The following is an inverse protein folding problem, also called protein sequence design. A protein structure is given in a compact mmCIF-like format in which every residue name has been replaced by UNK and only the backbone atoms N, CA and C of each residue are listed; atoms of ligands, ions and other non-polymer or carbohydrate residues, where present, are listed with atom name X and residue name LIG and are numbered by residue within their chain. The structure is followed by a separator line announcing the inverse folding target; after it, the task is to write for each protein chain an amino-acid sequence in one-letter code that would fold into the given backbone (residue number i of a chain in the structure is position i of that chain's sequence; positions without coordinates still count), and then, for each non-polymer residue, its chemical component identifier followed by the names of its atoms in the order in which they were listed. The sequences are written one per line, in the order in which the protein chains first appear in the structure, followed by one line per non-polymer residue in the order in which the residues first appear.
data_IF_472414257000
#
_entry.id   IF_472414257000
#
_cell.length_a   1.000
_cell.length_b   1.000
_cell.length_c   1.000
_cell.angle_alpha   90.00
_cell.angle_beta   90.00
_cell.angle_gamma   90.00
#
_symmetry.space_group_name_H-M   'P 1'
#
loop_
_entity.id
_entity.type
_entity.pdbx_description
1 polymer ?
#
# COMPACT_ATOMS: atom_id res chain seq x y z
N UNK A 1 -3.90 -56.79 -45.53
CA UNK A 1 -3.15 -55.53 -45.55
C UNK A 1 -4.11 -54.25 -44.42
N UNK A 2 -3.85 -54.35 -43.02
CA UNK A 2 -4.58 -54.07 -41.97
C UNK A 2 -3.51 -52.40 -42.15
N UNK A 3 -3.91 -50.68 -42.12
CA UNK A 3 -3.37 -50.32 -42.53
C UNK A 3 -2.77 -49.39 -41.17
N UNK A 4 -1.45 -49.83 -41.22
CA UNK A 4 -0.56 -48.61 -39.96
C UNK A 4 -0.86 -47.44 -39.58
N UNK A 5 -1.51 -46.21 -40.24
CA UNK A 5 -1.99 -44.87 -40.37
C UNK A 5 -2.41 -44.52 -38.74
N UNK A 6 -3.20 -45.68 -38.23
CA UNK A 6 -4.56 -45.42 -37.69
C UNK A 6 -3.58 -45.62 -36.11
N UNK A 7 -2.43 -45.87 -35.96
CA UNK A 7 -1.72 -45.90 -35.32
C UNK A 7 -0.95 -44.64 -34.20
N UNK A 8 -0.25 -43.96 -35.43
CA UNK A 8 0.02 -43.01 -35.52
C UNK A 8 -0.33 -41.80 -34.96
N UNK A 9 -2.04 -41.80 -35.09
CA UNK A 9 -2.94 -40.13 -35.12
C UNK A 9 -3.29 -40.06 -33.53
N UNK A 10 -3.02 -41.16 -33.06
CA UNK A 10 -3.69 -41.69 -31.36
C UNK A 10 -2.32 -41.08 -30.60
N UNK A 11 -0.82 -41.45 -31.20
CA UNK A 11 0.35 -41.17 -30.27
C UNK A 11 0.44 -39.35 -30.14
N UNK A 12 0.43 -39.03 -31.09
CA UNK A 12 0.50 -37.71 -31.75
C UNK A 12 -0.59 -36.44 -30.95
N UNK A 13 -1.83 -37.44 -30.41
CA UNK A 13 -3.01 -36.52 -30.18
C UNK A 13 -2.48 -36.52 -28.19
N UNK A 14 -1.90 -37.86 -27.66
CA UNK A 14 -1.80 -37.74 -26.77
C UNK A 14 -0.67 -37.28 -26.06
N UNK A 15 0.57 -36.79 -27.17
CA UNK A 15 1.63 -36.07 -26.21
C UNK A 15 1.06 -34.55 -26.66
N UNK A 16 0.43 -34.23 -27.35
CA UNK A 16 -0.51 -32.53 -26.99
C UNK A 16 -1.16 -32.77 -25.95
N UNK A 17 -2.08 -33.92 -25.79
CA UNK A 17 -2.63 -33.51 -24.79
C UNK A 17 -1.80 -33.44 -23.36
N UNK A 18 -0.71 -34.30 -23.28
CA UNK A 18 0.45 -34.50 -22.62
C UNK A 18 1.16 -32.94 -22.39
N UNK A 19 1.49 -32.05 -23.14
CA UNK A 19 2.19 -31.18 -23.44
C UNK A 19 1.08 -29.77 -22.71
N UNK A 20 0.22 -29.86 -23.27
CA UNK A 20 -1.22 -28.74 -23.21
C UNK A 20 -1.52 -28.86 -21.10
N UNK A 21 -1.47 -29.76 -20.71
CA UNK A 21 -1.07 -30.32 -19.54
C UNK A 21 -0.40 -29.76 -18.46
N UNK A 22 0.70 -29.93 -19.11
CA UNK A 22 2.35 -29.45 -18.35
C UNK A 22 2.23 -27.80 -17.99
N UNK A 23 1.24 -27.18 -19.00
CA UNK A 23 1.25 -25.68 -19.02
C UNK A 23 0.78 -24.81 -18.12
N UNK A 24 -0.59 -25.89 -17.54
CA UNK A 24 -1.34 -25.38 -16.54
C UNK A 24 -1.27 -25.67 -15.19
N UNK A 25 0.19 -26.60 -15.01
CA UNK A 25 0.62 -26.43 -13.74
C UNK A 25 1.86 -25.38 -13.40
N UNK A 26 2.27 -24.43 -14.30
CA UNK A 26 3.51 -23.39 -13.80
C UNK A 26 3.17 -22.12 -13.57
N UNK A 27 1.31 -22.17 -13.33
CA UNK A 27 1.10 -20.74 -12.61
C UNK A 27 -0.04 -20.69 -11.06
N UNK A 28 1.44 -21.55 -10.25
CA UNK A 28 1.39 -21.08 -9.06
C UNK A 28 2.31 -20.02 -8.59
N UNK A 29 2.23 -18.80 -9.28
CA UNK A 29 2.17 -17.71 -8.29
C UNK A 29 2.62 -18.27 -7.20
N UNK A 30 4.11 -18.24 -6.60
CA UNK A 30 4.42 -18.29 -5.44
C UNK A 30 4.30 -16.25 -4.73
N UNK A 31 3.74 -15.64 -4.76
CA UNK A 31 3.73 -14.53 -4.09
C UNK A 31 4.54 -14.74 -2.64
N UNK A 32 5.83 -15.36 -3.18
CA UNK A 32 6.91 -14.34 -2.22
C UNK A 32 7.01 -13.33 -1.77
N UNK A 33 6.74 -13.67 -0.30
CA UNK A 33 6.33 -11.81 0.17
C UNK A 33 8.15 -11.31 0.51
N UNK A 34 8.40 -10.61 -0.06
CA UNK A 34 10.02 -10.39 -0.13
C UNK A 34 10.67 -9.58 1.38
N UNK A 35 11.60 -10.42 1.48
CA UNK A 35 12.13 -9.78 3.23
C UNK A 35 12.46 -8.13 2.77
N UNK A 36 12.61 -7.76 3.02
CA UNK A 36 13.35 -5.94 3.14
C UNK A 36 13.75 -5.07 4.67
N UNK A 37 15.32 -5.49 4.63
CA UNK A 37 15.67 -4.64 6.21
C UNK A 37 15.28 -3.32 6.42
N UNK A 38 15.01 -2.82 5.11
CA UNK A 38 14.62 -1.09 5.07
C UNK A 38 13.54 -1.21 4.33
N UNK A 39 12.52 -2.18 4.63
CA UNK A 39 11.33 -1.45 3.39
C UNK A 39 10.61 -0.57 3.00
N UNK A 40 10.73 0.82 4.43
CA UNK A 40 10.11 2.13 4.42
C UNK A 40 11.21 2.84 3.12
N UNK A 41 12.47 2.32 3.57
CA UNK A 41 13.47 3.30 2.52
C UNK A 41 13.52 2.80 1.22
N UNK A 42 12.96 1.30 0.37
CA UNK A 42 13.00 0.86 -0.40
C UNK A 42 12.00 1.34 -1.14
N UNK A 43 10.75 1.30 -0.56
CA UNK A 43 9.72 1.93 -0.75
C UNK A 43 9.87 3.26 -1.59
N UNK A 44 10.09 4.04 -0.63
CA UNK A 44 10.60 5.23 -1.06
C UNK A 44 10.94 6.01 -1.82
N UNK A 45 12.48 5.23 -1.85
CA UNK A 45 13.65 4.82 -3.15
C UNK A 45 12.54 5.01 -4.52
N UNK A 46 11.54 3.77 -4.67
CA UNK A 46 10.31 3.17 -5.87
C UNK A 46 9.91 4.72 -6.37
N UNK A 47 9.65 5.56 -5.71
CA UNK A 47 8.86 6.93 -5.80
C UNK A 47 9.85 7.91 -5.59
N UNK A 48 11.35 8.06 -6.14
CA UNK A 48 11.89 8.97 -6.08
C UNK A 48 11.62 10.18 -6.98
N UNK A 49 10.82 10.11 -8.15
CA UNK A 49 10.77 11.23 -8.69
C UNK A 49 9.33 11.48 -9.06
N UNK A 50 8.36 11.31 -7.41
CA UNK A 50 7.08 12.32 -7.26
C UNK A 50 8.00 12.98 -6.31
N UNK A 51 7.18 14.16 -6.55
CA UNK A 51 7.77 15.04 -5.34
C UNK A 51 6.63 15.67 -4.43
N UNK A 52 5.34 15.22 -4.08
CA UNK A 52 4.85 15.14 -3.20
C UNK A 52 3.79 14.03 -3.44
N UNK A 53 4.06 12.89 -1.78
CA UNK A 53 3.99 11.82 -1.39
C UNK A 53 3.74 11.67 0.26
N UNK A 54 2.58 11.17 0.43
CA UNK A 54 3.11 10.34 2.00
C UNK A 54 2.67 8.68 2.18
N UNK A 55 3.40 8.53 2.90
CA UNK A 55 3.37 6.93 3.36
C UNK A 55 3.06 6.77 5.00
N UNK A 56 2.20 6.12 4.64
CA UNK A 56 1.34 5.31 5.93
C UNK A 56 1.76 3.83 6.64
N UNK A 57 1.68 3.73 7.63
CA UNK A 57 2.13 2.25 8.22
C UNK A 57 0.47 1.55 8.34
N UNK A 58 -0.35 1.53 6.86
CA UNK A 58 -1.76 0.93 6.82
C UNK A 58 -1.86 -0.91 8.03
N UNK A 59 -1.20 -1.43 8.24
CA UNK A 59 -0.89 -2.83 8.94
C UNK A 59 0.31 -3.52 9.05
N UNK A 60 0.54 -4.28 10.25
CA UNK A 60 1.40 -4.84 10.61
C UNK A 60 1.19 -6.18 11.21
N UNK A 61 1.50 -6.93 10.78
CA UNK A 61 1.17 -8.52 10.98
C UNK A 61 2.42 -9.25 11.26
N UNK A 62 2.25 -9.98 12.14
CA UNK A 62 3.11 -11.45 12.88
C UNK A 62 3.04 -12.84 12.36
N UNK A 63 3.58 -13.10 11.57
CA UNK A 63 3.14 -14.74 11.36
C UNK A 63 3.99 -15.44 12.34
N UNK A 64 3.49 -15.87 13.22
CA UNK A 64 3.71 -17.29 13.97
C UNK A 64 4.54 -18.39 13.42
N UNK A 65 3.84 -18.89 12.47
CA UNK A 65 4.04 -20.10 11.58
C UNK A 65 5.75 -20.18 10.98
N UNK A 66 5.90 -18.95 10.08
CA UNK A 66 7.20 -18.52 9.71
C UNK A 66 8.00 -17.86 10.30
N UNK A 67 7.72 -17.02 11.67
CA UNK A 67 8.49 -16.30 12.19
C UNK A 67 9.03 -15.14 11.22
N UNK A 68 8.00 -14.48 11.01
CA UNK A 68 7.98 -13.26 9.99
C UNK A 68 7.36 -12.25 10.54
N UNK A 69 7.74 -11.03 10.79
CA UNK A 69 7.20 -9.73 10.78
C UNK A 69 7.05 -9.04 9.41
N UNK A 70 5.59 -8.28 9.46
CA UNK A 70 5.62 -7.58 8.28
C UNK A 70 4.85 -6.19 8.85
N UNK A 71 4.95 -5.62 7.25
CA UNK A 71 4.25 -4.16 7.26
C UNK A 71 3.65 -4.46 5.89
N UNK A 72 2.44 -3.08 5.62
CA UNK A 72 1.54 -2.92 4.90
C UNK A 72 1.49 -1.73 4.86
N UNK A 73 1.77 -0.99 3.96
CA UNK A 73 2.14 0.75 3.57
C UNK A 73 0.84 1.38 2.68
N UNK A 74 0.34 2.21 2.76
CA UNK A 74 -0.42 2.71 2.02
C UNK A 74 0.03 4.36 1.41
N UNK A 75 0.34 4.54 -0.03
CA UNK A 75 0.66 6.00 -0.27
C UNK A 75 -0.16 7.14 -0.76
N UNK A 76 -0.50 7.71 -0.44
CA UNK A 76 -1.33 9.37 -0.77
C UNK A 76 -0.02 9.39 -1.60
N UNK A 77 -0.51 9.90 -2.97
CA UNK A 77 0.67 10.49 -3.87
C UNK A 77 -0.29 11.65 -4.38
N UNK A 78 0.69 12.80 -5.24
CA UNK A 78 0.25 13.67 -5.73
C UNK A 78 1.10 14.09 -6.95
N UNK A 79 0.39 13.70 -8.23
CA UNK A 79 1.09 13.02 -9.39
C UNK A 79 1.67 14.56 -9.77
N UNK A 80 2.66 14.82 -10.60
CA UNK A 80 3.69 15.62 -10.46
C UNK A 80 3.11 17.05 -11.74
N UNK A 81 2.42 15.77 -12.96
CA UNK A 81 1.29 16.42 -13.58
C UNK A 81 0.26 16.52 -13.76
N UNK A 82 -0.94 16.35 -12.29
CA UNK A 82 -1.89 16.46 -12.29
C UNK A 82 -2.00 17.08 -10.55
N UNK A 83 -1.45 18.17 -10.10
CA UNK A 83 -1.25 18.49 -8.48
C UNK A 83 -2.66 18.72 -7.67
N UNK A 84 -3.80 18.60 -8.57
CA UNK A 84 -5.09 18.95 -8.24
C UNK A 84 -5.78 17.55 -7.75
N UNK A 85 -5.19 16.37 -8.40
CA UNK A 85 -5.29 15.01 -8.36
C UNK A 85 -4.23 14.10 -7.20
N UNK A 86 -5.24 13.59 -6.00
CA UNK A 86 -4.85 12.56 -5.02
C UNK A 86 -5.22 10.99 -5.12
N UNK A 87 -3.80 10.40 -5.14
CA UNK A 87 -4.57 9.16 -5.23
C UNK A 87 -4.04 8.23 -3.93
N UNK A 88 -4.29 7.27 -4.02
CA UNK A 88 -4.66 6.32 -2.73
C UNK A 88 -3.81 4.63 -3.28
N UNK A 89 -2.84 4.47 -2.84
CA UNK A 89 -2.29 3.30 -3.20
C UNK A 89 -2.14 1.89 -2.45
N UNK A 90 -2.51 1.31 -1.80
CA UNK A 90 -2.38 0.53 -0.65
C UNK A 90 -0.98 -0.91 -1.22
N UNK A 91 0.17 -0.70 -0.50
CA UNK A 91 1.24 -1.61 -1.13
C UNK A 91 1.09 -2.83 -0.76
N UNK A 92 1.61 -3.96 -1.39
CA UNK A 92 1.95 -5.29 -1.00
C UNK A 92 2.29 -5.60 0.34
N UNK A 93 2.30 -6.32 0.98
CA UNK A 93 2.89 -6.88 2.08
C UNK A 93 4.37 -7.26 1.98
N UNK A 94 5.18 -6.50 2.66
CA UNK A 94 6.53 -6.61 3.10
C UNK A 94 7.00 -7.53 4.41
N UNK A 95 8.18 -7.97 4.11
CA UNK A 95 8.50 -8.92 5.36
C UNK A 95 9.53 -8.01 5.83
N UNK A 96 9.61 -7.60 6.81
CA UNK A 96 10.52 -6.41 7.59
C UNK A 96 11.42 -7.29 8.85
N UNK A 97 12.63 -6.62 9.20
CA UNK A 97 13.24 -7.31 10.52
C UNK A 97 11.97 -6.82 11.81
N UNK A 98 12.86 -7.68 12.83
CA UNK A 98 12.13 -7.44 13.78
C UNK A 98 12.36 -5.77 14.75
N UNK A 99 13.39 -5.16 14.31
CA UNK A 99 13.91 -4.00 14.81
C UNK A 99 12.95 -3.21 14.03
N UNK A 100 12.92 -2.70 12.60
CA UNK A 100 11.87 -2.00 11.81
C UNK A 100 10.45 -2.42 12.29
N UNK A 101 10.04 -3.71 12.84
CA UNK A 101 8.85 -3.85 13.36
C UNK A 101 8.78 -3.49 14.57
N UNK A 102 9.60 -3.62 15.81
CA UNK A 102 9.21 -3.03 17.16
C UNK A 102 9.23 -1.29 16.82
N UNK A 103 9.71 -0.52 16.24
CA UNK A 103 10.35 0.78 15.88
C UNK A 103 8.64 1.52 15.60
N UNK A 104 8.01 0.38 14.99
CA UNK A 104 6.41 1.20 14.10
C UNK A 104 5.62 0.57 15.02
N UNK A 105 5.43 -0.24 16.21
CA UNK A 105 4.84 -1.20 16.52
C UNK A 105 3.38 -0.09 17.34
N UNK A 106 3.61 1.36 17.75
CA UNK A 106 2.59 2.25 18.09
C UNK A 106 2.36 2.95 17.16
N UNK A 107 2.73 2.79 15.95
CA UNK A 107 2.33 3.79 14.79
C UNK A 107 1.70 3.54 13.80
N UNK A 108 0.90 2.33 13.98
CA UNK A 108 -0.27 1.52 12.77
C UNK A 108 -1.41 2.77 12.62
N UNK A 109 -1.39 3.04 11.39
CA UNK A 109 -2.21 4.13 11.03
C UNK A 109 -2.01 5.49 10.67
N UNK A 110 -0.76 5.78 11.12
CA UNK A 110 -0.21 6.79 11.07
C UNK A 110 0.95 7.10 9.97
N UNK A 111 0.85 8.33 9.66
CA UNK A 111 1.65 8.85 8.68
C UNK A 111 3.41 8.72 8.94
N UNK A 112 4.30 7.99 8.70
CA UNK A 112 5.47 7.53 8.89
C UNK A 112 6.54 8.12 8.42
N UNK A 113 6.45 9.07 7.00
CA UNK A 113 7.12 9.53 6.05
C UNK A 113 6.13 10.35 5.16
N UNK A 114 6.90 11.75 5.01
CA UNK A 114 6.31 12.46 3.84
C UNK A 114 7.35 12.98 2.87
N UNK A 115 7.03 13.22 1.30
CA UNK A 115 7.77 13.81 0.57
C UNK A 115 6.98 15.22 0.09
N UNK A 116 7.34 16.56 0.51
CA UNK A 116 6.82 17.44 0.08
C UNK A 116 7.94 18.22 -0.69
N UNK A 117 7.54 18.57 -2.39
CA UNK A 117 8.36 19.44 -2.87
C UNK A 117 9.49 19.12 -3.26
N UNK A 118 9.60 17.77 -3.34
CA UNK A 118 10.64 16.85 -3.33
C UNK A 118 11.93 17.10 -1.84
N UNK A 119 11.46 17.73 -0.69
CA UNK A 119 12.13 17.18 0.33
C UNK A 119 11.60 16.18 0.94
N UNK A 120 12.38 15.39 1.57
CA UNK A 120 11.66 14.07 2.28
C UNK A 120 11.62 14.10 3.94
N UNK A 121 10.58 13.88 4.50
CA UNK A 121 11.03 13.89 6.12
C UNK A 121 10.33 12.56 6.49
N UNK A 122 11.06 11.66 6.98
CA UNK A 122 10.50 10.85 8.58
C UNK A 122 9.68 11.16 9.81
N UNK A 123 9.35 11.45 9.93
CA UNK A 123 8.44 11.46 11.01
C UNK A 123 6.87 11.42 11.17
N UNK A 124 6.73 10.62 12.10
CA UNK A 124 5.39 9.92 12.82
C UNK A 124 4.30 11.50 12.97
N UNK A 125 3.05 11.10 12.42
CA UNK A 125 2.14 12.04 12.51
C UNK A 125 0.60 11.20 12.29
N UNK A 126 0.12 12.20 12.44
CA UNK A 126 -1.64 11.54 12.50
C UNK A 126 -1.62 11.65 10.93
N UNK A 127 -2.49 10.42 10.29
CA UNK A 127 -1.93 10.17 8.93
C UNK A 127 -2.86 11.94 7.73
N UNK A 128 -1.77 11.80 6.78
CA UNK A 128 -2.61 13.14 6.00
C UNK A 128 -2.43 14.80 6.73
N UNK A 129 -1.88 14.94 8.30
CA UNK A 129 -1.71 15.72 9.40
C UNK A 129 -0.90 16.65 8.64
N UNK A 130 0.28 16.27 8.17
CA UNK A 130 1.31 17.37 7.57
C UNK A 130 1.29 18.11 6.70
N UNK A 131 0.13 17.46 5.80
CA UNK A 131 0.03 18.40 4.18
C UNK A 131 -1.51 18.83 4.54
N UNK A 132 -2.53 17.72 4.41
CA UNK A 132 -3.79 18.04 4.01
C UNK A 132 -5.11 18.52 5.02
N UNK A 133 -4.78 18.50 6.49
CA UNK A 133 -5.36 19.30 6.98
C UNK A 133 -4.87 20.56 7.49
N UNK A 134 -6.00 21.72 7.53
CA UNK A 134 -5.87 22.88 7.57
C UNK A 134 -5.28 23.23 6.14
N UNK A 135 -5.38 22.29 5.04
CA UNK A 135 -4.76 23.12 4.04
C UNK A 135 -6.11 23.35 3.28
N UNK A 136 -7.04 24.27 2.90
CA UNK A 136 -7.82 24.73 2.45
C UNK A 136 -8.52 24.68 0.99
N UNK A 137 -7.43 23.62 0.43
CA UNK A 137 -7.49 22.85 -0.71
C UNK A 137 -8.23 21.80 -1.20
N UNK A 138 -8.00 21.45 0.21
CA UNK A 138 -8.70 19.76 0.48
C UNK A 138 -9.79 19.45 0.94
N UNK A 139 -10.11 20.79 2.13
CA UNK A 139 -10.91 20.75 3.22
C UNK A 139 -11.37 22.21 3.86
N UNK A 140 -12.09 21.50 5.01
CA UNK A 140 -12.02 23.39 5.66
C UNK A 140 -12.84 22.72 6.92
N UNK A 141 -12.59 23.66 7.82
CA UNK A 141 -13.04 23.56 10.02
C UNK A 141 -14.34 24.01 9.64
N UNK A 142 -15.06 22.81 10.31
CA UNK A 142 -16.48 22.62 10.90
C UNK A 142 -16.84 23.09 12.37
N UNK A 143 -17.39 23.68 12.65
CA UNK A 143 -18.01 23.32 13.79
C UNK A 143 -19.37 22.58 14.80
N UNK A 144 -18.83 21.54 15.57
CA UNK A 144 -19.96 20.72 16.38
C UNK A 144 -20.77 21.66 17.04
N UNK A 145 -21.77 21.34 17.87
CA UNK A 145 -22.67 21.96 18.46
C UNK A 145 -22.37 21.97 19.63
N UNK A 146 -21.66 20.73 19.92
CA UNK A 146 -20.36 21.10 21.57
C UNK A 146 -18.87 21.84 21.25
N UNK A 147 -19.26 22.69 20.67
CA UNK A 147 -18.36 24.04 20.27
C UNK A 147 -17.13 23.52 19.88
N UNK A 148 -16.99 21.83 19.55
CA UNK A 148 -15.79 21.36 18.99
C UNK A 148 -15.71 21.66 17.50
N UNK A 149 -14.29 22.28 16.89
CA UNK A 149 -14.08 22.01 15.62
C UNK A 149 -13.36 20.42 15.03
N UNK A 150 -13.20 20.42 14.11
CA UNK A 150 -13.03 19.48 13.52
C UNK A 150 -12.43 20.14 11.73
N UNK A 151 -11.59 19.19 11.06
CA UNK A 151 -11.43 19.34 10.06
C UNK A 151 -12.55 18.28 8.97
N UNK A 152 -12.94 18.84 7.74
CA UNK A 152 -14.17 18.48 6.99
C UNK A 152 -13.17 18.48 5.82
N UNK A 153 -13.36 17.06 4.97
CA UNK A 153 -12.72 16.97 3.60
C UNK A 153 -13.55 17.57 2.70
N UNK A 154 -13.28 17.56 2.05
CA UNK A 154 -14.25 18.29 0.23
C UNK A 154 -14.61 16.85 -0.48
N UNK A 155 -15.52 16.55 -0.61
CA UNK A 155 -16.51 15.14 -1.56
C UNK A 155 -15.16 13.86 -2.05
N UNK A 156 -14.34 14.52 -2.86
CA UNK A 156 -13.46 14.30 -3.83
C UNK A 156 -12.57 13.72 -2.54
N UNK A 157 -12.16 13.87 -1.65
CA UNK A 157 -11.04 13.57 -1.04
C UNK A 157 -11.88 13.12 0.44
N UNK A 158 -13.12 12.56 0.42
CA UNK A 158 -13.84 12.52 1.51
C UNK A 158 -12.90 10.70 2.11
N UNK A 159 -12.21 9.95 1.15
CA UNK A 159 -11.58 8.89 1.50
C UNK A 159 -10.91 8.88 2.47
N UNK A 160 -10.40 10.44 2.43
CA UNK A 160 -8.93 10.82 3.37
C UNK A 160 -10.06 10.74 5.30
N UNK A 161 -10.60 10.64 5.13
CA UNK A 161 -11.78 10.72 6.77
C UNK A 161 -11.99 9.53 6.95
N UNK A 162 -12.19 8.56 6.19
CA UNK A 162 -11.99 7.42 6.42
C UNK A 162 -10.58 6.88 7.04
N UNK A 163 -9.31 7.16 6.47
CA UNK A 163 -7.87 6.71 6.84
C UNK A 163 -7.90 7.54 8.61
N UNK A 164 -8.03 8.74 8.80
CA UNK A 164 -8.43 9.30 10.10
C UNK A 164 -9.14 8.70 10.72
N UNK A 165 -10.26 7.99 10.56
CA UNK A 165 -11.09 7.15 11.65
C UNK A 165 -10.07 5.70 12.17
N UNK A 166 -9.17 5.29 11.29
CA UNK A 166 -8.46 4.43 11.84
C UNK A 166 -7.14 4.98 12.62
N UNK A 167 -6.89 5.56 12.77
CA UNK A 167 -6.08 6.77 13.41
C UNK A 167 -6.65 7.47 14.61
N UNK A 168 -7.74 6.44 15.24
CA UNK A 168 -8.41 7.09 16.38
C UNK A 168 -8.29 7.88 17.20
N UNK A 169 -8.31 9.22 16.93
CA UNK A 169 -8.12 10.74 17.02
C UNK A 169 -8.89 11.90 16.65
N UNK A 170 -10.10 12.44 16.29
CA UNK A 170 -10.41 13.14 15.35
C UNK A 170 -9.42 14.35 16.03
N UNK A 171 -8.80 14.55 15.09
CA UNK A 171 -7.88 16.45 15.09
C UNK A 171 -8.36 17.20 15.37
N UNK A 172 -8.77 18.00 17.03
CA UNK A 172 -9.28 18.70 17.46
C UNK A 172 -8.26 20.14 17.23
N UNK A 173 -9.20 21.06 17.37
CA UNK A 173 -8.12 22.30 17.78
C UNK A 173 -8.73 22.81 19.20
N UNK A 174 -7.44 22.79 19.71
CA UNK A 174 -7.82 23.50 20.99
C UNK A 174 -7.07 25.12 21.03
#
# INVERSE_FOLDING_TARGET
MIPLFKKLRNSSLLLVLGFALSLILSSCGNNEVKFQKKALDELIKTKNEIQNFSVILYDMDYDESSDRYKHQYQLLIQPNNNPDTLLSEIQPWLVVDATEFKKYQEDMGMEIAVKKDGVLKKQTSPAGYSEYVGNEKYGKWERRNDGTSFWAFYGQYAFMSSMFRMSMYPVRYS
#
